data_IF_763247059051
#
_entry.id   IF_763247059051
#
_cell.length_a   1.000
_cell.length_b   1.000
_cell.length_c   1.000
_cell.angle_alpha   90.00
_cell.angle_beta   90.00
_cell.angle_gamma   90.00
#
_symmetry.space_group_name_H-M   'P 1'
#
loop_
_entity.id
_entity.type
_entity.pdbx_description
1 polymer ?
#
# COMPACT_ATOMS: atom_id res chain seq x y z
N UNK A 1 -30.06 14.61 -15.09
CA UNK A 1 -29.88 15.62 -13.66
C UNK A 1 -28.50 15.97 -13.19
N UNK A 2 -28.53 16.89 -13.16
CA UNK A 2 -26.85 18.02 -12.95
C UNK A 2 -26.85 17.38 -11.95
N UNK A 3 -26.12 17.13 -11.47
CA UNK A 3 -25.40 16.55 -9.92
C UNK A 3 -24.59 18.17 -9.48
N UNK A 4 -25.41 18.58 -8.09
CA UNK A 4 -24.88 19.87 -7.49
C UNK A 4 -23.79 19.37 -6.84
N UNK A 5 -22.74 20.26 -7.93
CA UNK A 5 -21.20 20.17 -7.32
C UNK A 5 -21.24 20.67 -5.92
N UNK A 6 -21.48 20.01 -4.79
CA UNK A 6 -20.94 20.57 -3.26
C UNK A 6 -19.16 21.14 -3.45
N UNK A 7 -19.04 22.58 -3.25
CA UNK A 7 -17.65 22.88 -3.31
C UNK A 7 -17.26 22.61 -2.06
N UNK A 8 -15.93 21.81 -1.14
CA UNK A 8 -15.70 21.86 -0.37
C UNK A 8 -14.66 23.11 -0.20
N UNK A 9 -13.77 24.18 0.94
CA UNK A 9 -13.21 24.95 0.72
C UNK A 9 -11.53 23.74 0.96
N UNK A 10 -10.45 24.57 0.93
CA UNK A 10 -8.90 24.22 0.78
C UNK A 10 -8.74 23.66 2.58
N UNK A 11 -8.94 24.80 3.00
CA UNK A 11 -8.98 24.45 4.70
C UNK A 11 -9.77 22.61 5.18
N UNK A 12 -11.60 22.58 4.59
CA UNK A 12 -12.22 21.36 5.04
C UNK A 12 -11.47 20.49 4.31
N UNK A 13 -11.26 20.18 3.27
CA UNK A 13 -10.70 19.43 2.70
C UNK A 13 -9.16 19.28 3.35
N UNK A 14 -8.05 19.81 3.46
CA UNK A 14 -7.01 19.06 4.62
C UNK A 14 -7.15 18.75 5.73
N UNK A 15 -8.29 19.52 6.46
CA UNK A 15 -9.34 19.35 8.18
C UNK A 15 -9.41 17.73 8.21
N UNK A 16 -9.95 17.34 6.58
CA UNK A 16 -10.61 16.41 6.87
C UNK A 16 -9.37 15.45 6.24
N UNK A 17 -8.68 15.81 5.43
CA UNK A 17 -7.79 14.56 5.14
C UNK A 17 -7.02 14.32 6.51
N UNK A 18 -6.11 15.12 7.33
CA UNK A 18 -5.46 15.08 8.64
C UNK A 18 -5.72 14.02 9.47
N UNK A 19 -7.33 13.56 9.42
CA UNK A 19 -8.06 12.69 10.07
C UNK A 19 -7.65 11.46 9.88
N UNK A 20 -7.44 11.07 8.65
CA UNK A 20 -7.02 9.71 7.94
C UNK A 20 -5.68 9.70 8.22
N UNK A 21 -4.74 10.51 8.63
CA UNK A 21 -3.17 10.43 8.39
C UNK A 21 -2.70 9.39 9.92
N UNK A 22 -1.73 9.18 10.81
CA UNK A 22 -1.78 9.07 11.64
C UNK A 22 -1.49 10.36 12.70
N UNK A 23 -1.57 9.91 13.89
CA UNK A 23 -1.94 8.86 14.34
C UNK A 23 -3.28 8.99 14.56
N UNK A 24 -4.67 9.15 14.14
CA UNK A 24 -5.60 9.38 14.35
C UNK A 24 -6.37 8.54 13.50
N UNK A 25 -5.70 7.89 12.00
CA UNK A 25 -6.08 7.10 10.88
C UNK A 25 -7.77 6.93 11.15
N UNK A 26 -8.38 7.79 11.10
CA UNK A 26 -9.88 7.44 11.16
C UNK A 26 -10.17 6.71 9.87
N UNK A 27 -10.97 5.65 9.61
CA UNK A 27 -11.95 5.08 8.47
C UNK A 27 -12.50 6.17 7.40
N UNK A 28 -12.48 6.04 6.39
CA UNK A 28 -13.11 7.19 5.46
C UNK A 28 -14.21 6.82 5.55
N UNK A 29 -15.29 5.31 6.26
CA UNK A 29 -16.50 5.15 6.50
C UNK A 29 -17.11 6.10 7.34
N UNK A 30 -16.43 6.14 8.73
CA UNK A 30 -16.65 6.93 9.46
C UNK A 30 -16.80 8.62 9.44
N UNK A 31 -15.56 8.99 8.65
CA UNK A 31 -15.56 10.41 8.18
C UNK A 31 -16.95 10.75 6.87
N UNK A 32 -17.22 9.86 6.58
CA UNK A 32 -18.19 9.86 5.67
C UNK A 32 -19.64 10.40 6.66
N UNK A 33 -19.71 9.16 7.84
CA UNK A 33 -21.26 9.10 8.09
C UNK A 33 -20.86 10.88 9.32
N UNK A 34 -19.73 11.24 9.76
CA UNK A 34 -19.63 12.28 10.72
C UNK A 34 -19.64 14.14 9.87
N UNK A 35 -18.82 13.71 9.02
CA UNK A 35 -19.05 15.29 7.80
C UNK A 35 -20.30 15.09 6.74
N UNK A 36 -21.00 14.34 6.70
CA UNK A 36 -21.90 14.10 5.68
C UNK A 36 -21.45 14.30 4.17
N UNK A 37 -20.12 13.54 4.06
CA UNK A 37 -19.35 13.30 2.61
C UNK A 37 -19.60 12.24 2.12
N UNK A 38 -19.85 11.97 0.88
CA UNK A 38 -19.54 10.57 -0.03
C UNK A 38 -18.47 10.01 0.41
N UNK A 39 -18.49 9.16 0.27
CA UNK A 39 -17.43 7.92 0.63
C UNK A 39 -16.39 8.79 -0.90
N UNK A 40 -17.03 8.31 -1.93
CA UNK A 40 -16.03 8.91 -2.97
C UNK A 40 -15.44 9.69 -3.29
N UNK A 41 -15.58 10.82 -2.54
CA UNK A 41 -15.25 12.29 -2.36
C UNK A 41 -13.45 12.08 -1.61
N UNK A 42 -14.18 11.78 -0.24
CA UNK A 42 -13.01 11.45 0.55
C UNK A 42 -11.83 10.41 0.44
N UNK A 43 -12.41 9.14 -0.60
CA UNK A 43 -11.32 8.55 -1.61
C UNK A 43 -10.46 9.21 -2.63
N UNK A 44 -11.20 10.13 -3.05
CA UNK A 44 -10.53 10.90 -4.02
C UNK A 44 -9.51 12.13 -3.21
N UNK A 45 -9.92 12.74 -2.29
CA UNK A 45 -8.98 13.62 -1.38
C UNK A 45 -7.78 12.35 -1.01
N UNK A 46 -7.93 11.34 -0.37
CA UNK A 46 -7.00 10.41 0.15
C UNK A 46 -6.10 10.03 -1.22
N UNK A 47 -6.34 9.39 -1.87
CA UNK A 47 -5.96 9.68 -3.55
C UNK A 47 -4.66 10.33 -3.72
N UNK A 48 -5.57 11.57 -3.73
CA UNK A 48 -4.40 13.32 -3.85
C UNK A 48 -3.49 13.38 -3.16
N UNK A 49 -4.26 12.83 -1.65
CA UNK A 49 -2.72 13.16 -0.61
C UNK A 49 -2.12 12.06 -0.65
N UNK A 50 -2.35 10.62 -1.11
CA UNK A 50 -0.74 10.18 -1.38
C UNK A 50 0.22 10.07 -2.48
N UNK A 51 -0.80 10.84 -3.92
CA UNK A 51 0.47 11.56 -4.70
C UNK A 51 0.73 12.88 -4.50
N UNK A 52 0.52 13.18 -3.16
CA UNK A 52 1.45 14.16 -2.68
C UNK A 52 2.56 13.29 -1.87
N UNK A 53 2.76 12.38 -1.73
CA UNK A 53 3.40 11.95 -0.61
C UNK A 53 3.26 11.73 0.62
N UNK A 54 2.07 11.92 1.01
CA UNK A 54 1.11 11.69 2.25
C UNK A 54 0.89 10.61 2.81
N UNK A 55 1.45 9.79 3.83
CA UNK A 55 0.49 8.93 3.89
C UNK A 55 -0.65 8.42 4.97
N UNK A 56 -1.76 8.50 4.56
CA UNK A 56 -3.31 8.40 4.61
C UNK A 56 -3.89 7.43 4.64
N UNK A 57 -3.47 6.02 5.33
CA UNK A 57 -3.92 4.92 5.84
C UNK A 57 -5.34 4.65 5.94
N UNK A 58 -6.03 5.95 6.61
CA UNK A 58 -8.00 5.84 5.98
C UNK A 58 -8.54 4.95 6.78
N UNK A 59 -7.82 3.87 7.65
CA UNK A 59 -8.87 2.33 7.36
C UNK A 59 -9.31 2.22 8.87
N UNK A 60 -9.16 2.92 10.12
CA UNK A 60 -8.96 2.64 11.32
C UNK A 60 -8.29 1.13 11.90
N UNK A 61 -7.44 1.18 11.03
CA UNK A 61 -6.24 -0.03 11.58
C UNK A 61 -5.36 0.36 12.14
N UNK A 62 -4.36 -0.94 12.92
CA UNK A 62 -2.91 -0.65 13.15
C UNK A 62 -2.36 -0.61 11.94
N UNK A 63 -1.08 -0.08 12.24
CA UNK A 63 0.13 0.44 11.07
C UNK A 63 0.78 -1.09 10.68
N UNK A 64 0.83 -2.42 11.44
CA UNK A 64 1.24 -3.53 10.55
C UNK A 64 -0.35 -3.75 8.80
N UNK A 65 -1.48 -3.63 9.31
CA UNK A 65 -2.53 -3.82 8.46
C UNK A 65 -2.62 -2.38 7.32
N UNK A 66 -1.33 -1.38 7.18
CA UNK A 66 -1.09 -0.28 6.05
C UNK A 66 -0.88 -1.11 4.72
N UNK A 67 -1.83 -0.31 3.93
CA UNK A 67 -1.00 -0.89 2.83
C UNK A 67 0.57 -0.62 2.48
N UNK A 68 1.06 -1.57 1.52
CA UNK A 68 2.33 -1.02 1.12
C UNK A 68 2.69 0.31 0.84
N UNK A 69 1.80 1.05 -0.21
CA UNK A 69 2.11 2.47 -0.40
C UNK A 69 2.16 3.18 0.92
N UNK A 70 1.02 2.96 2.21
CA UNK A 70 1.30 3.84 2.68
C UNK A 70 2.34 3.76 3.64
N UNK A 71 3.17 2.39 4.26
CA UNK A 71 4.52 2.06 4.56
C UNK A 71 5.72 2.65 3.73
N UNK A 72 5.32 2.83 2.57
CA UNK A 72 6.51 3.22 2.16
C UNK A 72 6.85 5.00 1.86
N UNK A 73 5.63 5.38 1.83
CA UNK A 73 5.29 6.43 2.11
C UNK A 73 5.99 7.10 3.37
N UNK A 74 5.92 6.80 4.35
CA UNK A 74 6.50 6.67 5.88
C UNK A 74 7.99 6.50 5.69
N UNK A 75 8.18 5.64 5.05
CA UNK A 75 9.74 5.21 4.65
C UNK A 75 10.15 6.57 4.01
N UNK A 76 9.92 6.83 2.94
CA UNK A 76 10.09 8.29 2.60
C UNK A 76 10.58 9.30 3.12
N UNK A 77 8.85 9.74 3.93
CA UNK A 77 9.57 10.70 5.40
C UNK A 77 10.47 10.82 6.12
N UNK A 78 10.56 9.44 6.54
CA UNK A 78 11.76 9.25 7.46
C UNK A 78 13.40 8.88 6.88
N UNK A 79 13.37 8.61 5.45
CA UNK A 79 14.61 8.36 4.83
C UNK A 79 15.90 9.19 5.74
N UNK A 80 15.77 10.53 5.49
CA UNK A 80 17.38 11.25 5.82
C UNK A 80 17.14 12.08 7.50
N UNK A 81 16.00 11.73 8.03
CA UNK A 81 15.94 11.95 9.29
C UNK A 81 16.89 11.10 10.49
N UNK A 82 17.44 12.53 11.51
CA UNK A 82 18.32 11.68 12.66
C UNK A 82 17.56 10.82 13.29
N UNK A 83 17.90 10.24 14.42
CA UNK A 83 17.53 9.41 15.20
C UNK A 83 16.65 10.34 16.45
N UNK A 84 17.31 11.87 16.30
CA UNK A 84 16.42 12.42 17.42
C UNK A 84 15.24 12.77 16.67
N UNK A 85 14.88 13.12 15.25
CA UNK A 85 13.93 13.78 14.26
C UNK A 85 12.85 12.75 14.54
N UNK A 86 13.35 11.17 14.18
CA UNK A 86 12.87 10.04 14.21
C UNK A 86 12.14 9.80 15.21
N UNK A 87 12.51 9.79 16.41
CA UNK A 87 12.03 9.84 17.64
C UNK A 87 10.79 10.26 18.27
N UNK A 88 10.98 11.50 17.60
CA UNK A 88 9.90 12.54 17.65
C UNK A 88 8.83 12.25 16.65
N UNK A 89 9.05 12.08 15.14
CA UNK A 89 8.20 11.53 14.20
C UNK A 89 7.37 10.68 14.47
N UNK A 90 7.89 9.28 15.01
CA UNK A 90 7.71 8.05 15.69
C UNK A 90 6.26 8.34 16.58
N UNK A 91 6.10 9.56 17.70
CA UNK A 91 6.16 10.12 18.39
C UNK A 91 4.47 10.95 17.92
N UNK A 92 4.71 11.83 17.28
CA UNK A 92 3.91 12.32 16.52
C UNK A 92 2.67 11.42 15.44
N UNK A 93 3.39 10.38 15.19
CA UNK A 93 2.49 9.41 13.95
C UNK A 93 1.99 8.27 14.85
N UNK A 94 2.32 8.44 16.08
CA UNK A 94 1.98 6.80 16.69
C UNK A 94 3.06 5.74 16.10
N UNK A 95 4.02 5.76 15.61
CA UNK A 95 4.67 4.64 15.25
C UNK A 95 5.82 4.01 16.27
N UNK A 96 6.41 3.38 16.08
CA UNK A 96 7.55 2.50 16.40
C UNK A 96 8.80 2.81 15.38
N UNK A 97 10.10 3.17 16.22
CA UNK A 97 11.18 2.89 15.40
C UNK A 97 11.39 1.63 14.76
N UNK A 98 11.16 0.24 15.46
CA UNK A 98 11.68 -0.60 14.98
C UNK A 98 10.30 -1.04 13.52
N UNK A 99 9.44 -0.63 13.78
CA UNK A 99 8.42 -0.88 12.46
C UNK A 99 8.80 0.22 11.55
N UNK A 100 9.39 1.11 11.14
CA UNK A 100 9.73 1.73 9.99
C UNK A 100 11.03 1.62 9.70
N UNK A 101 12.33 0.78 10.60
CA UNK A 101 13.13 0.26 9.92
C UNK A 101 12.97 -1.14 9.20
N UNK A 102 11.77 -1.66 9.75
CA UNK A 102 11.26 -3.36 9.24
C UNK A 102 10.76 -2.94 7.80
N UNK A 103 10.12 -1.64 7.68
CA UNK A 103 9.86 -1.13 6.55
C UNK A 103 10.83 -1.23 5.40
N UNK A 104 11.59 0.14 5.97
CA UNK A 104 13.02 0.21 5.40
C UNK A 104 13.93 -1.08 4.69
N UNK A 105 13.83 -2.11 5.31
CA UNK A 105 14.78 -2.93 5.04
C UNK A 105 13.82 -3.71 4.19
N UNK A 106 12.16 -3.85 3.82
CA UNK A 106 11.91 -4.39 3.03
C UNK A 106 11.88 -3.85 1.61
N UNK A 107 11.29 -2.20 1.54
CA UNK A 107 11.91 -1.41 0.25
C UNK A 107 13.05 -1.84 -0.49
N UNK A 108 14.16 -1.62 0.42
CA UNK A 108 15.27 -1.97 0.12
C UNK A 108 15.64 -3.34 -0.94
N UNK A 109 15.13 -4.50 0.16
CA UNK A 109 14.88 -5.40 -0.27
C UNK A 109 14.43 -6.04 -1.82
N UNK A 110 13.38 -5.24 -1.94
CA UNK A 110 12.01 -5.37 -2.72
C UNK A 110 12.60 -5.77 -3.94
N UNK A 111 13.53 -5.60 -4.96
CA UNK A 111 14.13 -5.58 -6.16
C UNK A 111 14.57 -6.52 -5.99
N UNK A 112 15.55 -7.20 -5.17
CA UNK A 112 16.05 -8.67 -5.45
C UNK A 112 15.40 -9.82 -4.82
N UNK A 113 14.25 -9.54 -3.88
CA UNK A 113 13.19 -10.46 -4.05
C UNK A 113 12.30 -11.00 -5.43
N UNK A 114 12.30 -9.72 -5.92
CA UNK A 114 11.15 -9.81 -7.04
C UNK A 114 12.55 -10.62 -8.05
N UNK A 115 13.09 -10.06 -8.47
CA UNK A 115 14.28 -11.13 -9.44
C UNK A 115 14.57 -12.83 -8.90
N UNK A 116 14.68 -12.97 -7.93
CA UNK A 116 14.51 -14.09 -7.49
C UNK A 116 13.51 -15.03 -7.13
N UNK A 117 12.53 -14.26 -7.14
CA UNK A 117 11.00 -14.86 -7.40
C UNK A 117 10.61 -14.90 -9.23
N UNK A 118 11.05 -14.09 -9.71
CA UNK A 118 10.79 -14.47 -11.29
C UNK A 118 11.76 -15.68 -11.77
N UNK A 119 12.95 -15.69 -11.35
CA UNK A 119 14.16 -16.75 -11.79
C UNK A 119 13.40 -18.29 -11.17
N UNK A 120 13.02 -18.25 -10.02
CA UNK A 120 12.54 -19.89 -9.66
C UNK A 120 11.51 -19.69 -10.60
N UNK A 121 10.20 -19.00 -10.57
CA UNK A 121 8.96 -19.14 -11.23
C UNK A 121 9.44 -19.64 -12.94
N UNK A 122 10.29 -18.94 -13.10
CA UNK A 122 10.81 -19.18 -15.00
C UNK A 122 11.59 -20.52 -14.68
N UNK A 123 12.12 -21.12 -13.83
CA UNK A 123 12.59 -22.53 -13.61
C UNK A 123 11.44 -23.45 -14.02
N UNK A 124 10.52 -23.06 -12.60
CA UNK A 124 9.40 -24.15 -12.51
C UNK A 124 8.13 -23.90 -13.48
N UNK A 125 8.25 -23.15 -14.50
CA UNK A 125 7.47 -23.05 -15.64
C UNK A 125 8.33 -24.01 -17.03
N UNK A 126 9.73 -23.75 -16.90
CA UNK A 126 10.18 -24.76 -17.70
C UNK A 126 10.15 -26.30 -17.56
N UNK A 127 10.11 -26.39 -16.21
CA UNK A 127 10.58 -28.03 -16.04
C UNK A 127 9.04 -28.65 -16.14
N UNK A 128 8.20 -27.81 -15.88
CA UNK A 128 6.79 -28.02 -16.06
C UNK A 128 6.10 -28.18 -17.81
N UNK A 129 6.63 -27.32 -18.38
CA UNK A 129 6.03 -27.28 -20.03
C UNK A 129 6.89 -28.75 -20.83
N UNK A 130 8.42 -28.75 -19.80
CA UNK A 130 8.87 -30.12 -20.68
C UNK A 130 8.42 -31.31 -19.85
N UNK A 131 7.61 -31.54 -18.90
CA UNK A 131 6.80 -32.77 -18.20
C UNK A 131 5.45 -32.63 -19.46
N UNK A 132 4.57 -31.74 -19.24
CA UNK A 132 3.66 -31.69 -20.47
C UNK A 132 4.33 -32.43 -21.60
N UNK A 133 5.10 -31.78 -22.48
CA UNK A 133 5.62 -32.13 -23.56
C UNK A 133 6.01 -33.82 -23.69
N UNK A 134 6.26 -34.28 -23.09
CA UNK A 134 6.91 -35.48 -22.67
C UNK A 134 5.69 -36.42 -22.18
N UNK A 135 4.64 -36.21 -21.24
CA UNK A 135 3.32 -37.12 -21.51
C UNK A 135 2.66 -36.60 -22.25
N UNK A 136 2.31 -35.73 -23.69
CA UNK A 136 1.69 -35.75 -24.39
C UNK A 136 2.34 -36.98 -25.60
N UNK A 137 3.68 -36.42 -25.76
CA UNK A 137 4.13 -37.61 -26.66
C UNK A 137 3.94 -39.12 -26.57
N UNK A 138 3.91 -39.32 -24.60
CA UNK A 138 3.55 -40.52 -24.39
C UNK A 138 2.28 -40.97 -24.29
N UNK A 139 1.30 -40.59 -24.35
CA UNK A 139 -0.27 -40.66 -25.06
C UNK A 139 -0.46 -40.50 -26.12
N UNK A 140 0.40 -39.50 -27.63
CA UNK A 140 0.43 -40.56 -28.82
C UNK A 140 1.03 -41.85 -29.09
N UNK A 141 1.95 -42.46 -28.41
CA UNK A 141 2.33 -43.31 -28.69
C UNK A 141 1.22 -44.40 -28.19
N UNK A 142 0.53 -44.22 -26.64
CA UNK A 142 -0.68 -45.25 -26.18
C UNK A 142 -1.76 -45.06 -27.43
N UNK A 143 -2.36 -44.11 -27.99
CA UNK A 143 -2.80 -44.29 -28.65
C UNK A 143 -2.72 -44.52 -30.49
N UNK A 144 -1.74 -45.07 -30.76
CA UNK A 144 -1.55 -45.15 -31.94
C UNK A 144 -0.93 -47.08 -31.81
N UNK A 145 -1.01 -47.67 -30.50
CA UNK A 145 -1.04 -48.67 -30.20
C UNK A 145 -2.72 -49.38 -29.89
#
# INVERSE_FOLDING_TARGET
MTGNRVRYSKEQKEAIVKRMMPPNNESVKQIAKEENITEVTLYKWRKEARAAGVATPGNGQTSHKWSSQDKFLIVMETFAMNEVDLVEYCRKKGLYREQIEAWKSVCLKANGQAFDQAKQLNGALKEEQKRAKQLEKDLQKKEKH
#
